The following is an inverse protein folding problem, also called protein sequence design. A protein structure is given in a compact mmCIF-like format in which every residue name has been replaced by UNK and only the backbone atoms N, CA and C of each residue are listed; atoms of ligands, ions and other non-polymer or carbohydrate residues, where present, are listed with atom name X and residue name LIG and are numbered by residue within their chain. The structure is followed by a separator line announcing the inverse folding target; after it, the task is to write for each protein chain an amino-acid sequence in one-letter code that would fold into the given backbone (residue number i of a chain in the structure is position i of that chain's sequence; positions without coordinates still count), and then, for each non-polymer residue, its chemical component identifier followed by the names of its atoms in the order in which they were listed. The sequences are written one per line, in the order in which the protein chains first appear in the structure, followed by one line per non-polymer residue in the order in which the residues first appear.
data_IF_878696126517
#
_entry.id   IF_878696126517
#
_cell.length_a   1.000
_cell.length_b   1.000
_cell.length_c   1.000
_cell.angle_alpha   90.00
_cell.angle_beta   90.00
_cell.angle_gamma   90.00
#
_symmetry.space_group_name_H-M   'P 1'
#
loop_
_entity.id
_entity.type
_entity.pdbx_description
1 polymer ?
#
# COMPACT_ATOMS: atom_id res chain seq x y z
N UNK A 1 -7.33 -39.51 13.11
CA UNK A 1 -5.76 -39.51 14.33
C UNK A 1 -4.63 -39.56 12.99
N UNK A 2 -4.72 -38.01 12.43
CA UNK A 2 -3.90 -37.64 11.04
C UNK A 2 -2.40 -37.41 12.08
N UNK A 3 -1.70 -37.59 11.60
CA UNK A 3 -0.34 -37.33 11.79
C UNK A 3 0.77 -35.98 12.58
N UNK A 4 1.07 -35.73 13.23
CA UNK A 4 1.78 -34.41 13.82
C UNK A 4 2.86 -34.50 13.29
N UNK A 5 3.65 -35.03 12.41
CA UNK A 5 4.60 -35.12 11.39
C UNK A 5 5.34 -34.65 10.41
N UNK A 6 4.70 -33.67 9.63
CA UNK A 6 4.97 -33.20 8.58
C UNK A 6 6.01 -31.58 9.02
N UNK A 7 5.67 -31.30 10.45
CA UNK A 7 6.55 -29.42 10.46
C UNK A 7 7.86 -29.88 10.58
N UNK A 8 8.60 -30.87 10.62
CA UNK A 8 9.60 -30.80 11.11
C UNK A 8 10.53 -30.71 9.77
N UNK A 9 10.18 -31.47 8.63
CA UNK A 9 10.39 -31.10 7.35
C UNK A 9 10.42 -29.65 6.69
N UNK A 10 9.34 -29.27 7.28
CA UNK A 10 8.80 -27.58 7.02
C UNK A 10 9.60 -26.74 7.18
N UNK A 11 9.85 -26.88 8.28
CA UNK A 11 10.96 -25.87 9.56
C UNK A 11 12.72 -26.25 8.82
N UNK A 12 12.86 -27.14 8.67
CA UNK A 12 14.09 -27.43 8.24
C UNK A 12 14.54 -26.70 6.41
N UNK A 13 13.35 -27.52 5.81
CA UNK A 13 13.60 -26.48 4.54
C UNK A 13 13.19 -24.89 3.97
N UNK A 14 12.42 -24.35 5.28
CA UNK A 14 12.13 -23.08 5.62
C UNK A 14 13.87 -22.58 6.04
N UNK A 15 14.02 -23.13 6.79
CA UNK A 15 15.47 -22.13 7.50
C UNK A 15 16.48 -22.25 6.42
N UNK A 16 17.12 -23.43 5.57
CA UNK A 16 18.06 -23.68 4.74
C UNK A 16 17.30 -22.86 3.56
N UNK A 17 16.37 -22.60 3.16
CA UNK A 17 15.59 -21.37 2.20
C UNK A 17 15.90 -19.64 2.48
N UNK A 18 15.82 -19.79 3.34
CA UNK A 18 16.31 -18.27 4.55
C UNK A 18 17.53 -18.15 4.60
N UNK A 19 18.03 -19.36 4.64
CA UNK A 19 20.10 -19.05 5.39
C UNK A 19 20.37 -18.72 3.88
N UNK A 20 19.92 -19.15 2.83
CA UNK A 20 20.36 -19.33 1.32
C UNK A 20 19.63 -18.12 0.73
N UNK A 21 18.40 -17.59 1.20
CA UNK A 21 18.23 -16.47 0.59
C UNK A 21 19.19 -15.43 1.80
N UNK A 22 19.45 -15.21 2.89
CA UNK A 22 20.66 -14.47 3.53
C UNK A 22 21.80 -14.49 3.09
N UNK A 23 22.44 -15.77 2.56
CA UNK A 23 23.58 -15.98 1.69
C UNK A 23 23.78 -15.08 0.36
N UNK A 24 22.69 -15.34 -0.31
CA UNK A 24 22.62 -14.82 -1.39
C UNK A 24 23.05 -13.16 -1.14
N UNK A 25 22.04 -12.59 -0.50
CA UNK A 25 21.84 -11.07 -0.26
C UNK A 25 23.23 -10.53 0.21
N UNK A 26 24.34 -11.36 0.16
CA UNK A 26 25.67 -11.04 0.19
C UNK A 26 25.67 -9.28 -0.14
N UNK A 27 25.48 -8.45 0.73
CA UNK A 27 24.93 -6.97 0.67
C UNK A 27 25.91 -6.34 0.77
N UNK A 28 26.37 -5.73 -0.72
CA UNK A 28 27.32 -4.78 -0.91
C UNK A 28 26.51 -3.34 -1.01
N UNK A 29 27.45 -2.46 -0.48
CA UNK A 29 26.31 -1.25 -0.10
C UNK A 29 26.45 0.38 -1.05
N UNK A 30 25.39 -0.12 -2.02
CA UNK A 30 25.78 1.13 -3.28
C UNK A 30 24.02 1.49 -2.95
N UNK A 31 25.16 3.40 -2.84
CA UNK A 31 23.43 4.06 -2.79
C UNK A 31 23.04 4.86 -4.07
N UNK A 32 21.99 4.50 -4.46
CA UNK A 32 21.15 4.99 -5.54
C UNK A 32 19.62 4.00 -5.36
N UNK A 33 18.74 4.97 -5.66
CA UNK A 33 18.35 6.14 -6.54
C UNK A 33 17.79 6.84 -5.94
N UNK A 34 17.08 8.33 -6.30
CA UNK A 34 16.32 9.29 -6.12
C UNK A 34 15.44 8.84 -7.09
N UNK A 35 14.03 8.52 -6.64
CA UNK A 35 13.07 8.62 -8.25
C UNK A 35 12.31 9.88 -8.08
N UNK A 36 12.49 10.57 -9.03
CA UNK A 36 11.75 11.51 -8.94
C UNK A 36 10.07 11.13 -8.92
N UNK A 37 9.31 12.06 -8.34
CA UNK A 37 7.40 11.77 -8.48
C UNK A 37 7.57 10.58 -6.52
N UNK A 38 8.37 10.30 -5.59
CA UNK A 38 7.62 9.80 -4.50
C UNK A 38 6.80 10.42 -3.94
N UNK A 39 5.67 9.97 -3.49
CA UNK A 39 4.32 10.96 -3.28
C UNK A 39 5.00 11.36 -1.91
N UNK A 40 4.76 12.78 -1.47
CA UNK A 40 4.55 12.83 0.08
C UNK A 40 3.28 13.71 0.40
N UNK A 41 2.86 13.93 1.65
CA UNK A 41 1.42 14.45 1.91
C UNK A 41 1.73 16.52 1.75
N UNK A 42 1.43 16.94 0.42
CA UNK A 42 2.04 18.33 0.63
C UNK A 42 0.75 19.11 0.61
N UNK A 43 1.21 20.36 1.35
CA UNK A 43 -0.07 21.00 1.78
C UNK A 43 -0.25 22.11 0.60
N UNK A 44 -1.33 21.81 -0.27
CA UNK A 44 -1.40 22.74 -1.35
C UNK A 44 -2.68 23.71 -1.01
N UNK A 45 -3.37 24.11 -0.17
CA UNK A 45 -3.79 25.25 0.53
C UNK A 45 -3.98 25.25 1.85
N UNK A 46 -4.31 26.58 2.90
CA UNK A 46 -4.19 26.45 4.18
C UNK A 46 -5.10 25.42 4.99
N UNK A 47 -4.48 23.87 5.26
CA UNK A 47 -5.39 23.05 6.19
C UNK A 47 -5.96 21.75 4.73
N UNK A 48 -5.40 21.92 3.66
CA UNK A 48 -5.26 21.14 2.32
C UNK A 48 -4.24 20.26 2.06
N UNK A 49 -4.48 19.16 1.81
CA UNK A 49 -3.19 18.08 1.93
C UNK A 49 -3.26 17.22 0.90
N UNK A 50 -2.61 17.36 -0.39
CA UNK A 50 -2.75 15.87 -1.47
C UNK A 50 -1.38 15.06 -1.31
N UNK A 51 -1.56 13.68 -0.90
CA UNK A 51 -0.59 12.98 -0.98
C UNK A 51 -0.24 12.07 -2.55
N UNK A 52 -1.34 11.71 -3.43
CA UNK A 52 -0.71 11.37 -4.61
C UNK A 52 -2.42 11.82 -5.32
N UNK A 53 -1.28 11.42 -6.80
CA UNK A 53 -2.49 11.68 -7.94
C UNK A 53 -2.33 10.63 -8.86
N UNK A 54 -3.26 9.89 -9.17
CA UNK A 54 -3.88 9.12 -10.07
C UNK A 54 -4.35 9.08 -11.67
N UNK A 55 -3.77 8.11 -12.77
CA UNK A 55 -5.14 8.53 -13.98
C UNK A 55 -5.95 7.17 -14.02
N UNK A 56 -7.31 7.15 -14.06
CA UNK A 56 -7.94 6.52 -14.21
C UNK A 56 -9.13 6.77 -14.60
N UNK A 57 -9.73 5.31 -16.03
CA UNK A 57 -11.32 5.99 -16.32
C UNK A 57 -11.35 7.71 -16.83
N UNK A 58 -9.99 8.06 -17.78
CA UNK A 58 -10.10 9.34 -18.21
C UNK A 58 -9.88 10.64 -17.08
N UNK A 59 -10.16 9.86 -15.97
CA UNK A 59 -9.71 11.33 -15.39
C UNK A 59 -8.66 11.10 -14.02
N UNK A 60 -8.44 12.66 -13.89
CA UNK A 60 -7.50 12.30 -12.65
C UNK A 60 -7.82 12.20 -11.50
N UNK A 61 -7.30 11.32 -10.40
CA UNK A 61 -8.37 11.16 -9.04
C UNK A 61 -6.58 11.79 -8.09
N UNK A 62 -7.64 12.38 -7.25
CA UNK A 62 -6.25 13.05 -6.09
C UNK A 62 -6.62 12.01 -4.53
N UNK A 63 -5.64 11.81 -3.90
CA UNK A 63 -6.20 11.61 -2.16
C UNK A 63 -5.79 12.78 -1.80
N UNK A 64 -6.71 13.27 -1.32
CA UNK A 64 -6.81 14.20 -0.26
C UNK A 64 -7.28 14.23 1.14
N UNK A 65 -6.89 14.75 2.17
CA UNK A 65 -6.66 15.05 3.85
C UNK A 65 -7.02 17.00 3.98
N UNK A 66 -8.07 16.82 4.58
CA UNK A 66 -8.41 18.57 4.86
C UNK A 66 -8.86 18.78 6.07
N UNK A 67 -7.98 19.19 7.16
CA UNK A 67 -8.64 19.78 8.48
C UNK A 67 -9.15 20.75 8.73
N UNK A 68 -9.74 21.06 9.35
CA UNK A 68 -10.81 22.19 9.80
C UNK A 68 -11.55 23.16 8.68
N UNK A 69 -11.17 22.33 8.02
CA UNK A 69 -12.18 23.33 6.12
C UNK A 69 -13.29 22.32 5.73
N UNK A 70 -13.82 23.42 5.26
CA UNK A 70 -15.43 23.14 5.01
C UNK A 70 -15.42 22.72 3.50
N UNK A 71 -15.95 21.66 3.16
CA UNK A 71 -16.28 20.87 2.23
C UNK A 71 -16.75 22.64 0.59
N UNK A 72 -17.43 23.66 1.14
CA UNK A 72 -17.44 24.71 0.38
C UNK A 72 -16.61 25.33 0.10
N UNK A 73 -15.56 24.87 0.57
CA UNK A 73 -13.67 25.68 0.46
C UNK A 73 -13.31 24.74 -0.90
N UNK A 74 -13.25 23.52 -0.62
CA UNK A 74 -12.70 22.62 -1.93
C UNK A 74 -13.71 22.39 -3.34
N UNK A 75 -15.32 22.68 -2.95
CA UNK A 75 -16.01 23.32 -4.29
C UNK A 75 -15.28 24.57 -5.03
N UNK A 76 -14.79 25.44 -4.51
CA UNK A 76 -13.89 26.50 -4.67
C UNK A 76 -12.56 26.43 -5.67
N UNK A 77 -11.70 25.00 -5.40
CA UNK A 77 -10.62 24.56 -6.08
C UNK A 77 -11.15 23.82 -7.64
N UNK A 78 -10.30 24.19 -8.14
CA UNK A 78 -9.70 24.07 -9.81
C UNK A 78 -8.96 23.49 -10.15
N UNK A 79 -8.51 22.28 -10.80
CA UNK A 79 -7.21 21.81 -10.99
C UNK A 79 -6.98 22.17 -12.68
N UNK A 80 -5.54 22.24 -12.92
CA UNK A 80 -4.71 22.76 -14.49
C UNK A 80 -3.63 21.58 -14.67
N UNK A 81 -4.55 21.10 -15.58
CA UNK A 81 -3.42 19.59 -15.80
C UNK A 81 -2.64 19.69 -16.88
N UNK A 82 -1.36 19.34 -16.37
CA UNK A 82 -0.30 19.86 -17.37
C UNK A 82 0.47 18.42 -17.97
N UNK A 83 0.29 18.88 -19.15
CA UNK A 83 0.74 18.44 -20.43
C UNK A 83 2.43 18.54 -21.28
N UNK A 84 3.24 17.71 -21.75
CA UNK A 84 4.31 17.59 -22.15
C UNK A 84 4.88 19.56 -22.40
N UNK A 85 3.57 20.03 -23.31
CA UNK A 85 4.37 21.19 -23.67
C UNK A 85 2.71 22.26 -23.94
N UNK A 86 1.72 22.10 -23.06
CA UNK A 86 0.58 22.67 -22.71
C UNK A 86 0.27 22.51 -21.39
N UNK A 87 -1.00 23.22 -20.86
CA UNK A 87 -1.74 23.15 -19.44
C UNK A 87 -2.99 23.42 -20.21
N UNK A 88 -3.89 22.30 -19.14
CA UNK A 88 -5.78 22.82 -19.73
C UNK A 88 -5.95 22.61 -18.32
N UNK A 89 -7.41 23.33 -18.25
CA UNK A 89 -7.91 23.62 -17.20
C UNK A 89 -8.96 22.18 -17.65
N UNK A 90 -9.11 21.77 -16.37
CA UNK A 90 -10.13 20.51 -15.96
C UNK A 90 -11.31 21.33 -16.57
N UNK A 91 -12.16 20.64 -17.25
CA UNK A 91 -13.73 20.95 -17.31
C UNK A 91 -14.69 20.66 -16.41
N UNK A 92 -14.46 19.92 -15.59
CA UNK A 92 -15.36 19.36 -14.41
C UNK A 92 -14.17 19.03 -13.38
N UNK A 93 -14.81 19.39 -12.12
CA UNK A 93 -13.77 18.74 -10.21
C UNK A 93 -15.00 18.27 -10.03
N UNK A 94 -14.94 16.82 -8.88
CA UNK A 94 -15.79 16.02 -8.55
C UNK A 94 -15.23 15.83 -7.32
N UNK A 95 -15.98 15.21 -6.22
CA UNK A 95 -15.20 15.33 -4.83
C UNK A 95 -16.17 14.05 -4.30
N UNK A 96 -15.55 13.23 -3.72
CA UNK A 96 -15.83 11.85 -3.47
C UNK A 96 -14.99 11.71 -1.93
N UNK A 97 -16.03 12.11 -1.21
CA UNK A 97 -16.08 11.94 0.81
C UNK A 97 -15.95 10.28 0.92
N UNK A 98 -14.39 10.54 1.43
CA UNK A 98 -14.24 8.43 1.94
C UNK A 98 -13.95 8.48 2.74
N UNK A 99 -13.94 9.38 4.16
CA UNK A 99 -13.95 9.20 5.91
C UNK A 99 -14.42 11.15 6.30
N UNK A 100 -14.81 11.18 7.33
CA UNK A 100 -15.13 12.05 8.14
C UNK A 100 -15.19 11.89 9.85
N UNK A 101 -13.98 12.37 10.20
CA UNK A 101 -13.97 12.17 11.76
C UNK A 101 -13.64 13.72 12.24
N UNK A 102 -14.18 14.06 13.51
CA UNK A 102 -14.33 15.29 14.23
C UNK A 102 -14.02 16.45 13.01
N UNK A 103 -12.84 16.97 12.78
CA UNK A 103 -12.67 18.71 11.89
C UNK A 103 -12.34 17.80 10.89
N UNK A 104 -11.68 16.59 10.53
CA UNK A 104 -10.63 16.40 9.39
C UNK A 104 -11.62 15.43 8.74
N UNK A 105 -11.55 15.23 7.10
CA UNK A 105 -11.88 15.04 5.73
C UNK A 105 -11.18 13.67 5.35
N UNK A 106 -11.02 12.68 5.14
CA UNK A 106 -10.37 12.25 3.70
C UNK A 106 -11.42 12.38 2.28
N UNK A 107 -10.99 12.45 1.02
CA UNK A 107 -11.75 12.28 -0.27
C UNK A 107 -10.74 12.22 -0.93
N UNK A 108 -11.39 12.27 -2.22
CA UNK A 108 -10.89 11.87 -3.31
C UNK A 108 -11.25 13.18 -4.17
N UNK A 109 -10.95 13.92 -4.94
CA UNK A 109 -10.37 15.24 -5.72
C UNK A 109 -10.83 14.42 -7.27
N UNK A 110 -11.69 14.87 -7.72
CA UNK A 110 -11.42 14.44 -9.43
C UNK A 110 -11.30 15.16 -10.04
N UNK A 111 -10.34 15.18 -11.14
CA UNK A 111 -10.06 16.11 -12.69
C UNK A 111 -10.37 15.46 -13.52
N UNK A 112 -11.56 16.30 -14.40
CA UNK A 112 -11.80 15.89 -15.63
C UNK A 112 -11.51 16.64 -17.09
N UNK A 113 -10.75 16.18 -17.85
CA UNK A 113 -10.04 16.79 -18.47
C UNK A 113 -11.12 17.01 -20.15
N UNK A 114 -10.65 17.83 -20.73
CA UNK A 114 -11.40 18.06 -22.15
C UNK A 114 -10.98 16.79 -23.08
N UNK A 115 -10.11 16.57 -23.25
CA UNK A 115 -8.73 15.52 -23.98
C UNK A 115 -8.67 14.55 -22.89
N UNK A 116 -9.04 13.36 -23.57
CA UNK A 116 -8.70 12.17 -22.71
C UNK A 116 -6.94 11.54 -22.33
N UNK A 117 -6.28 12.91 -23.15
CA UNK A 117 -4.45 12.67 -22.91
C UNK A 117 -4.24 12.06 -21.55
N UNK A 118 -2.81 11.87 -20.92
CA UNK A 118 -3.06 11.49 -19.99
C UNK A 118 -2.14 12.41 -19.29
N UNK A 119 -1.99 13.56 -18.31
CA UNK A 119 -1.19 14.53 -18.00
C UNK A 119 -0.31 13.96 -17.21
N UNK A 120 1.23 14.90 -16.98
CA UNK A 120 2.34 14.57 -16.38
C UNK A 120 2.09 14.76 -14.71
N UNK A 121 1.27 15.85 -14.71
CA UNK A 121 0.86 16.22 -13.22
C UNK A 121 -0.23 17.50 -13.36
N UNK A 122 -0.61 17.79 -11.98
CA UNK A 122 -1.87 18.28 -11.80
C UNK A 122 -1.67 19.63 -10.52
N UNK A 123 -1.81 20.66 -10.70
CA UNK A 123 -1.98 21.69 -10.06
C UNK A 123 -3.89 22.04 -9.64
N UNK A 124 -3.44 22.40 -8.34
CA UNK A 124 -4.76 22.79 -7.67
C UNK A 124 -4.43 24.27 -7.54
N UNK A 125 -5.82 24.96 -8.07
CA UNK A 125 -6.11 26.23 -7.78
C UNK A 125 -6.71 26.68 -7.08
N UNK A 126 -7.05 27.93 -6.40
CA UNK A 126 -7.82 28.48 -5.18
C UNK A 126 -7.54 29.51 -6.00
N UNK A 127 -8.70 30.24 -6.00
CA UNK A 127 -9.36 31.85 -6.54
C UNK A 127 -8.46 32.86 -5.48
N UNK A 128 -7.91 32.19 -4.27
CA UNK A 128 -7.40 33.25 -3.33
C UNK A 128 -6.00 32.84 -3.01
N UNK A 129 -5.46 32.30 -3.86
CA UNK A 129 -4.03 31.66 -3.59
C UNK A 129 -2.93 31.99 -5.03
N UNK A 130 -2.01 32.86 -4.67
CA UNK A 130 -1.24 32.90 -5.84
C UNK A 130 -0.28 31.35 -5.92
N UNK A 131 0.25 30.55 -4.93
CA UNK A 131 0.80 30.04 -4.94
C UNK A 131 0.09 28.48 -5.47
N UNK A 132 0.77 27.72 -6.06
CA UNK A 132 -0.05 26.39 -6.79
C UNK A 132 1.25 25.74 -6.58
N UNK A 133 0.55 24.60 -6.51
CA UNK A 133 1.57 22.92 -5.68
C UNK A 133 1.15 21.96 -7.12
N UNK A 134 2.06 21.42 -7.54
CA UNK A 134 2.06 20.59 -8.69
C UNK A 134 2.28 19.07 -7.60
N UNK A 135 1.18 17.93 -8.26
CA UNK A 135 0.87 16.62 -7.52
C UNK A 135 1.53 15.87 -9.41
N UNK A 136 2.66 14.83 -9.01
CA UNK A 136 2.78 14.32 -10.19
C UNK A 136 1.48 13.47 -10.10
N UNK A 137 1.11 12.87 -11.91
CA UNK A 137 0.30 11.53 -11.82
C UNK A 137 0.75 10.69 -11.98
N UNK A 138 0.45 9.47 -11.64
CA UNK A 138 0.87 7.87 -11.78
C UNK A 138 -0.34 7.03 -12.89
N UNK A 139 0.32 6.83 -13.92
CA UNK A 139 -0.39 6.30 -14.82
C UNK A 139 0.64 5.86 -15.34
N UNK A 140 0.26 4.88 -16.52
CA UNK A 140 0.82 3.86 -17.34
C UNK A 140 0.83 2.09 -17.40
N UNK A 141 0.93 1.33 -17.91
CA UNK A 141 1.52 0.03 -17.67
C UNK A 141 2.45 -0.39 -17.19
N UNK A 142 2.66 -0.84 -16.09
CA UNK A 142 3.77 -1.44 -15.51
C UNK A 142 3.48 -3.11 -14.59
N UNK A 143 2.53 -3.64 -15.37
CA UNK A 143 2.22 -5.22 -14.94
C UNK A 143 3.64 -5.72 -14.79
N UNK A 144 3.36 -6.35 -13.30
CA UNK A 144 4.51 -7.08 -12.63
C UNK A 144 4.40 -8.17 -12.30
N UNK A 145 2.83 -8.48 -11.73
CA UNK A 145 1.88 -10.12 -11.35
C UNK A 145 1.11 -10.30 -11.14
N UNK A 146 0.60 -11.28 -10.10
CA UNK A 146 -0.70 -11.61 -10.12
C UNK A 146 -0.95 -10.84 -8.60
N UNK A 147 -0.28 -10.51 -7.97
CA UNK A 147 -0.45 -9.85 -6.79
C UNK A 147 0.15 -8.76 -6.28
N UNK A 148 -0.23 -7.41 -5.89
CA UNK A 148 0.47 -6.77 -5.26
C UNK A 148 0.08 -6.80 -3.50
N UNK A 149 1.20 -6.70 -2.80
CA UNK A 149 0.64 -6.11 -1.85
C UNK A 149 0.82 -4.70 -0.90
N UNK A 150 -0.27 -4.51 -0.09
CA UNK A 150 -0.25 -3.23 0.42
C UNK A 150 0.29 -3.31 1.48
N UNK A 151 1.06 -3.09 2.17
CA UNK A 151 1.39 -2.97 3.78
C UNK A 151 1.08 -1.65 4.81
N UNK A 152 0.48 -2.23 5.77
CA UNK A 152 0.56 -1.42 6.75
C UNK A 152 1.55 -0.36 6.89
N UNK A 153 1.27 0.58 7.37
CA UNK A 153 2.57 1.52 7.85
C UNK A 153 3.12 1.25 9.22
N UNK A 154 4.48 0.22 9.44
CA UNK A 154 4.62 0.08 10.33
C UNK A 154 4.97 1.04 10.97
N UNK A 155 4.97 0.88 12.41
CA UNK A 155 5.32 1.91 13.82
C UNK A 155 6.59 2.97 13.87
N UNK A 156 6.71 3.70 13.81
CA UNK A 156 8.24 4.70 13.76
C UNK A 156 9.65 3.82 14.64
N UNK A 157 10.46 4.12 13.53
CA UNK A 157 11.78 3.20 14.55
C UNK A 157 11.61 1.33 14.41
N UNK A 158 10.99 1.11 13.82
CA UNK A 158 10.47 -0.11 13.44
C UNK A 158 12.07 -0.66 13.23
N UNK A 159 12.41 -2.12 13.75
CA UNK A 159 13.30 -2.97 13.68
C UNK A 159 13.94 -4.05 13.43
N UNK A 160 12.94 -4.62 13.13
CA UNK A 160 12.83 -6.36 12.76
C UNK A 160 12.80 -6.62 11.73
N UNK A 161 13.99 -6.69 11.25
CA UNK A 161 14.45 -7.31 9.89
C UNK A 161 14.17 -8.88 9.24
N UNK A 162 14.03 -9.22 10.66
CA UNK A 162 13.78 -10.71 10.07
C UNK A 162 12.26 -10.95 10.18
N UNK A 163 11.68 -10.22 10.55
CA UNK A 163 10.01 -10.59 10.55
C UNK A 163 9.86 -10.15 9.08
N UNK A 164 10.37 -9.08 8.61
CA UNK A 164 10.12 -8.24 7.43
C UNK A 164 10.28 -9.58 6.04
N UNK A 165 11.52 -9.58 6.20
CA UNK A 165 12.14 -10.82 5.60
C UNK A 165 11.87 -12.07 5.42
N UNK A 166 10.51 -12.66 6.68
CA UNK A 166 9.96 -13.55 6.68
C UNK A 166 8.54 -13.60 5.97
N UNK A 167 7.81 -12.27 6.28
CA UNK A 167 6.59 -12.23 5.64
C UNK A 167 7.12 -11.89 3.91
N UNK A 168 7.98 -11.37 3.75
CA UNK A 168 8.10 -11.37 2.32
C UNK A 168 8.72 -12.95 1.48
N UNK A 169 9.57 -13.60 2.27
CA UNK A 169 10.20 -14.86 1.64
C UNK A 169 8.45 -15.53 2.05
N UNK A 170 7.64 -15.31 2.96
CA UNK A 170 6.68 -16.21 2.54
C UNK A 170 5.55 -15.79 1.54
N UNK A 171 4.82 -15.09 0.96
CA UNK A 171 3.97 -14.20 0.54
C UNK A 171 4.69 -14.42 -1.38
N UNK A 172 5.97 -14.17 -1.33
CA UNK A 172 6.75 -14.23 -2.37
C UNK A 172 6.95 -15.70 -3.25
N UNK A 173 6.35 -16.47 -2.00
CA UNK A 173 6.24 -17.80 -2.90
C UNK A 173 4.75 -18.58 -2.93
N UNK A 174 3.62 -17.55 -2.54
CA UNK A 174 2.11 -17.27 -2.72
C UNK A 174 1.90 -17.00 -4.09
N UNK A 175 3.29 -16.21 -5.06
CA UNK A 175 3.57 -15.89 -6.34
C UNK A 175 3.35 -14.20 -5.75
N UNK A 176 3.51 -13.22 -4.90
CA UNK A 176 3.29 -11.93 -4.54
C UNK A 176 4.85 -11.44 -5.41
N UNK A 177 4.84 -10.51 -6.42
CA UNK A 177 5.81 -9.73 -6.52
C UNK A 177 6.63 -8.46 -6.52
N UNK A 178 5.30 -7.58 -6.27
CA UNK A 178 5.40 -5.97 -5.45
C UNK A 178 4.66 -6.30 -4.45
N UNK A 179 5.85 -5.59 -3.38
CA UNK A 179 5.51 -5.23 -1.95
C UNK A 179 5.39 -3.38 -1.52
N UNK A 180 4.26 -3.07 -1.02
CA UNK A 180 4.78 -1.48 -1.49
C UNK A 180 4.31 -0.86 0.39
N UNK A 181 5.39 -0.33 0.49
CA UNK A 181 5.52 -0.46 1.97
C UNK A 181 5.53 1.50 2.32
N UNK A 182 4.60 1.70 3.37
CA UNK A 182 4.30 2.77 3.88
C UNK A 182 5.27 3.68 4.83
N UNK A 183 6.72 3.92 4.89
CA UNK A 183 7.73 4.31 5.79
C UNK A 183 7.25 5.54 6.85
N UNK A 184 6.84 5.00 8.00
CA UNK A 184 6.62 6.28 8.66
C UNK A 184 7.86 7.07 9.91
N UNK A 185 9.25 6.42 9.52
CA UNK A 185 10.16 6.19 10.17
C UNK A 185 10.79 5.35 10.27
N UNK A 186 11.24 4.40 9.48
CA UNK A 186 11.95 3.17 9.62
C UNK A 186 13.46 3.08 10.06
N UNK A 187 13.50 2.09 10.81
CA UNK A 187 14.95 1.55 11.36
C UNK A 187 15.78 1.84 9.64
N UNK A 188 17.14 2.21 9.40
CA UNK A 188 18.15 2.29 8.44
C UNK A 188 18.10 0.66 8.17
N UNK A 189 18.39 -0.26 9.10
CA UNK A 189 18.68 -1.49 8.76
C UNK A 189 17.20 -1.96 7.77
N UNK A 190 16.43 -1.89 8.21
CA UNK A 190 14.67 -2.56 7.28
C UNK A 190 14.76 -1.23 6.04
N UNK A 191 14.84 -0.30 6.32
CA UNK A 191 14.84 0.18 4.88
C UNK A 191 15.73 0.47 3.74
N UNK A 192 17.35 -0.22 4.54
CA UNK A 192 18.29 -0.48 3.59
C UNK A 192 17.64 -1.91 2.99
N UNK A 193 17.24 -3.20 3.67
CA UNK A 193 16.88 -4.51 3.28
C UNK A 193 15.93 -3.95 1.98
N UNK A 194 14.63 -3.58 2.37
CA UNK A 194 13.74 -3.03 1.28
C UNK A 194 14.34 -2.79 -0.05
N UNK A 195 15.27 -1.64 -0.12
CA UNK A 195 15.73 -1.14 -1.05
C UNK A 195 16.70 -2.33 -2.03
N UNK A 196 17.20 -3.36 -1.01
CA UNK A 196 18.30 -4.03 -1.77
C UNK A 196 17.30 -5.14 -2.47
N UNK A 197 16.19 -5.66 -1.90
CA UNK A 197 15.23 -6.40 -2.52
C UNK A 197 14.41 -6.03 -3.89
N UNK A 198 14.42 -4.86 -3.82
CA UNK A 198 14.18 -3.92 -5.29
C UNK A 198 15.20 -4.47 -6.09
N UNK A 199 16.07 -4.75 -6.20
CA UNK A 199 17.45 -4.75 -7.15
C UNK A 199 17.50 -6.62 -7.34
N UNK A 200 16.71 -7.37 -6.58
CA UNK A 200 17.57 -9.25 -6.55
C UNK A 200 16.08 -9.71 -6.30
N UNK A 201 16.12 -10.66 -7.07
CA UNK A 201 15.16 -12.07 -6.81
C UNK A 201 13.84 -11.36 -7.72
N UNK A 202 13.28 -10.78 -9.01
CA UNK A 202 12.14 -10.50 -9.21
C UNK A 202 11.30 -10.39 -8.60
N UNK A 203 11.71 -9.63 -6.91
CA UNK A 203 10.52 -9.19 -6.05
C UNK A 203 10.87 -7.72 -5.97
N UNK A 204 9.77 -6.81 -5.82
CA UNK A 204 9.55 -5.62 -6.06
C UNK A 204 9.34 -4.79 -4.67
N UNK A 205 10.30 -3.94 -4.33
CA UNK A 205 9.64 -3.76 -3.20
C UNK A 205 9.80 -1.61 -3.15
N UNK A 206 8.31 -1.07 -3.57
CA UNK A 206 8.48 0.19 -3.20
C UNK A 206 8.11 0.72 -1.87
N UNK A 207 9.25 1.44 -1.27
CA UNK A 207 8.83 2.20 -0.20
C UNK A 207 8.77 3.68 -0.60
N UNK A 208 7.62 3.79 0.26
CA UNK A 208 6.68 5.43 0.13
C UNK A 208 6.98 5.70 1.62
N UNK A 209 6.94 7.06 1.82
CA UNK A 209 7.47 8.14 2.95
C UNK A 209 5.48 8.51 2.86
N UNK A 210 5.55 7.95 4.61
CA UNK A 210 4.03 8.39 5.21
C UNK A 210 4.26 9.49 6.35
N UNK A 211 4.27 10.55 5.75
CA UNK A 211 4.61 11.51 6.73
C UNK A 211 3.32 12.68 6.59
N UNK A 212 2.29 11.68 7.52
CA UNK A 212 0.88 12.27 7.94
C UNK A 212 0.71 13.80 8.39
N UNK A 213 0.02 14.52 7.85
CA UNK A 213 0.47 16.21 8.49
C UNK A 213 -0.37 16.55 10.03
N UNK A 214 -0.51 15.18 10.38
CA UNK A 214 -1.79 15.12 11.42
C UNK A 214 -1.10 14.25 12.75
N UNK A 215 -1.39 14.61 13.70
CA UNK A 215 -0.80 13.94 15.46
C UNK A 215 -1.79 12.45 15.39
N UNK A 216 -0.87 11.57 15.65
CA UNK A 216 -0.79 10.27 15.73
C UNK A 216 -1.88 9.88 17.07
N UNK A 217 -2.75 8.64 15.96
CA UNK A 217 -3.58 7.38 16.65
C UNK A 217 -4.91 8.16 16.93
N UNK A 218 -5.37 9.08 17.95
CA UNK A 218 -6.37 9.89 18.39
C UNK A 218 -7.21 10.30 17.20
N UNK A 219 -7.21 11.23 16.49
CA UNK A 219 -7.69 11.87 15.81
C UNK A 219 -8.43 10.75 14.17
N UNK A 220 -7.68 10.17 13.93
CA UNK A 220 -7.98 9.85 12.61
C UNK A 220 -7.60 7.90 12.08
N UNK A 221 -8.10 7.20 12.17
CA UNK A 221 -7.90 5.82 11.68
C UNK A 221 -6.91 5.68 10.20
N UNK A 222 -5.44 6.01 10.14
CA UNK A 222 -5.01 5.76 8.74
C UNK A 222 -5.40 4.70 8.30
N UNK A 223 -5.39 3.62 8.80
CA UNK A 223 -5.55 2.17 8.38
C UNK A 223 -6.04 1.79 6.80
N UNK A 224 -7.00 2.84 6.61
CA UNK A 224 -7.84 2.58 5.13
C UNK A 224 -7.41 3.27 3.85
N UNK A 225 -6.29 4.51 4.43
CA UNK A 225 -6.14 5.30 3.63
C UNK A 225 -4.86 4.85 2.81
N UNK A 226 -3.76 4.22 3.70
CA UNK A 226 -2.96 3.81 2.99
C UNK A 226 -3.12 2.76 1.47
N UNK A 227 -4.71 1.73 1.83
CA UNK A 227 -5.13 0.85 1.49
C UNK A 227 -5.39 1.79 0.24
N UNK A 228 -6.41 2.43 0.25
CA UNK A 228 -6.55 3.27 -1.17
C UNK A 228 -5.58 4.24 -1.83
N UNK A 229 -4.98 4.81 -1.32
CA UNK A 229 -3.55 4.67 -2.20
C UNK A 229 -2.61 3.75 -2.82
N UNK A 230 -2.32 2.22 -1.73
CA UNK A 230 -1.98 1.08 -2.65
C UNK A 230 -2.85 0.64 -3.73
N UNK A 231 -4.54 0.61 -3.48
CA UNK A 231 -5.38 -0.14 -4.49
C UNK A 231 -5.35 0.84 -5.99
N UNK A 232 -5.47 1.99 -5.59
CA UNK A 232 -5.34 3.06 -6.90
C UNK A 232 -4.12 3.16 -7.67
N UNK A 233 -2.79 3.07 -6.80
CA UNK A 233 -1.83 2.80 -7.72
C UNK A 233 -1.45 1.83 -8.35
N UNK A 234 -2.01 0.82 -7.60
CA UNK A 234 -2.04 -0.74 -8.66
C UNK A 234 -2.63 -0.95 -9.88
N UNK A 235 -4.43 -0.13 -9.62
CA UNK A 235 -4.95 0.17 -10.46
C UNK A 235 -4.46 1.26 -12.02
N UNK A 236 -4.11 2.28 -11.30
CA UNK A 236 -3.78 3.65 -12.58
C UNK A 236 -2.30 3.01 -13.31
N UNK A 237 -1.42 2.13 -12.51
CA UNK A 237 -0.26 1.54 -12.60
C UNK A 237 -0.52 -0.20 -13.77
N UNK A 238 -1.70 -0.56 -13.50
CA UNK A 238 -1.79 -2.00 -13.82
C UNK A 238 -1.08 -2.93 -13.15
N UNK A 239 -0.75 -2.60 -11.97
CA UNK A 239 0.58 -3.04 -11.41
C UNK A 239 0.21 -5.13 -11.63
N UNK A 240 -0.81 -5.29 -11.19
CA UNK A 240 -1.08 -6.72 -10.85
C UNK A 240 -2.86 -7.13 -10.76
N UNK A 241 -3.12 -7.97 -11.30
CA UNK A 241 -4.40 -8.37 -11.46
C UNK A 241 -5.37 -8.30 -9.87
N UNK A 242 -4.46 -8.36 -8.64
CA UNK A 242 -4.85 -8.12 -6.99
C UNK A 242 -4.77 -7.34 -6.59
N UNK A 243 -5.24 -6.55 -5.01
CA UNK A 243 -4.00 -6.29 -4.68
C UNK A 243 -4.20 -6.29 -3.00
N UNK A 244 -3.24 -6.97 -2.51
CA UNK A 244 -3.97 -7.59 -0.97
C UNK A 244 -3.79 -6.67 -0.07
N UNK A 245 -4.28 -6.14 1.00
CA UNK A 245 -4.43 -6.07 2.26
C UNK A 245 -3.98 -6.66 3.20
N UNK A 246 -2.39 -6.26 3.91
CA UNK A 246 -2.13 -7.62 4.89
C UNK A 246 -1.36 -6.39 5.98
N UNK A 247 -1.64 -6.66 7.21
CA UNK A 247 -0.64 -6.26 8.49
C UNK A 247 0.99 -7.29 8.46
N UNK A 248 1.61 -6.60 8.68
CA UNK A 248 2.98 -7.99 8.74
C UNK A 248 2.62 -8.80 9.87
N UNK A 249 1.88 -9.03 10.76
CA UNK A 249 1.83 -9.91 11.12
C UNK A 249 0.66 -11.19 10.67
N UNK A 250 0.15 -11.05 9.28
CA UNK A 250 -1.04 -11.76 8.95
C UNK A 250 -0.29 -12.39 7.47
N UNK A 251 -0.92 -13.76 7.89
CA UNK A 251 -0.16 -14.51 6.59
C UNK A 251 -1.57 -14.73 6.17
N UNK A 252 -1.88 -15.71 4.95
CA UNK A 252 -2.10 -16.01 4.11
C UNK A 252 -2.53 -17.43 4.07
N UNK A 253 -2.95 -18.18 4.79
CA UNK A 253 -3.18 -19.89 4.74
C UNK A 253 -3.87 -20.12 4.15
N UNK A 254 -3.69 -21.67 3.93
CA UNK A 254 -4.95 -22.45 3.28
C UNK A 254 -4.86 -23.52 4.20
N UNK A 255 -6.36 -24.07 3.99
CA UNK A 255 -6.45 -25.34 4.34
C UNK A 255 -6.45 -26.29 3.35
N UNK A 256 -5.86 -26.28 2.01
CA UNK A 256 -5.92 -27.32 1.25
C UNK A 256 -4.48 -27.42 0.97
N UNK A 257 -3.73 -28.15 0.14
CA UNK A 257 -2.42 -28.65 0.52
C UNK A 257 -1.80 -28.27 -1.18
N UNK A 258 -2.82 -28.33 -1.78
CA UNK A 258 -2.26 -27.53 -3.49
C UNK A 258 -3.39 -26.41 -3.37
N UNK A 259 -3.14 -25.81 -2.64
CA UNK A 259 -4.26 -24.03 -2.74
C UNK A 259 -3.28 -23.51 -3.91
N UNK A 260 -4.38 -22.96 -4.48
CA UNK A 260 -3.67 -21.58 -5.77
C UNK A 260 -4.93 -20.08 -5.05
N UNK A 261 -4.22 -19.79 -4.94
CA UNK A 261 -5.00 -18.38 -4.59
C UNK A 261 -5.87 -17.63 -5.69
N UNK A 262 -5.04 -17.66 -6.77
CA UNK A 262 -5.43 -17.24 -8.22
C UNK A 262 -6.90 -17.59 -8.93
N UNK A 263 -6.86 -19.19 -8.70
CA UNK A 263 -7.76 -19.68 -9.25
C UNK A 263 -9.01 -19.78 -8.56
N UNK A 264 -8.58 -19.49 -7.26
CA UNK A 264 -9.55 -19.83 -6.01
C UNK A 264 -10.22 -17.96 -6.05
N UNK A 265 -9.87 -16.93 -6.37
CA UNK A 265 -10.29 -15.93 -6.58
C UNK A 265 -11.35 -15.92 -7.59
N UNK A 266 -10.41 -16.20 -8.96
CA UNK A 266 -11.05 -15.80 -10.47
C UNK A 266 -11.86 -17.31 -10.66
N UNK A 267 -12.76 -18.28 -9.63
CA UNK A 267 -13.24 -19.02 -9.48
C UNK A 267 -14.34 -18.86 -8.97
N UNK A 268 -14.53 -17.19 -7.99
CA UNK A 268 -15.32 -16.84 -7.71
C UNK A 268 -16.15 -15.68 -8.77
N UNK A 269 -17.30 -15.50 -8.43
CA UNK A 269 -18.41 -14.39 -9.06
C UNK A 269 -17.51 -13.44 -9.58
N UNK A 270 -16.98 -12.98 -11.27
CA UNK A 270 -16.43 -11.60 -11.39
C UNK A 270 -17.19 -10.34 -11.46
N UNK A 271 -18.96 -10.44 -10.47
CA UNK A 271 -18.57 -9.76 -10.18
C UNK A 271 -18.37 -9.04 -8.86
N UNK A 272 -17.69 -9.91 -8.21
CA UNK A 272 -17.29 -9.17 -7.16
C UNK A 272 -15.64 -8.61 -6.84
N UNK A 273 -15.53 -7.14 -7.16
CA UNK A 273 -13.99 -6.29 -6.43
C UNK A 273 -13.73 -6.88 -5.56
N UNK A 274 -14.11 -7.05 -4.06
CA UNK A 274 -13.55 -7.18 -3.06
C UNK A 274 -13.42 -8.43 -2.11
N UNK A 275 -12.77 -8.92 -2.13
CA UNK A 275 -12.73 -10.83 -0.94
C UNK A 275 -11.98 -10.38 0.49
N UNK A 276 -12.91 -10.74 1.09
CA UNK A 276 -12.75 -10.39 2.77
C UNK A 276 -12.05 -11.92 2.94
N UNK A 277 -11.02 -12.32 3.82
CA UNK A 277 -10.52 -13.00 4.05
C UNK A 277 -11.35 -13.46 5.69
N UNK A 278 -11.39 -14.79 6.02
CA UNK A 278 -11.47 -14.89 7.05
C UNK A 278 -10.31 -14.75 8.06
N UNK A 279 -10.40 -14.16 8.98
CA UNK A 279 -9.01 -14.17 9.90
C UNK A 279 -8.98 -14.99 11.11
N UNK A 280 -7.65 -15.70 11.38
CA UNK A 280 -7.65 -16.35 12.60
C UNK A 280 -6.25 -16.29 13.22
N UNK A 281 -6.10 -16.48 14.57
CA UNK A 281 -5.63 -15.60 15.26
C UNK A 281 -4.64 -17.09 15.85
N UNK A 282 -3.10 -17.11 15.71
CA UNK A 282 -2.78 -18.14 15.78
C UNK A 282 -1.61 -17.26 17.35
N UNK A 283 -1.70 -18.26 18.20
CA UNK A 283 -0.77 -18.44 19.69
C UNK A 283 0.36 -18.33 19.03
N UNK A 284 2.11 -17.60 19.02
CA UNK A 284 3.22 -18.34 18.86
C UNK A 284 3.76 -18.76 20.36
N UNK A 285 3.19 -18.88 21.21
CA UNK A 285 3.82 -18.90 22.70
C UNK A 285 4.00 -20.65 22.82
N UNK A 286 2.88 -21.19 22.44
CA UNK A 286 2.25 -22.47 22.52
C UNK A 286 2.38 -23.52 21.21
N UNK A 287 3.26 -23.58 19.79
CA UNK A 287 2.81 -24.49 18.97
C UNK A 287 2.97 -25.89 19.45
N UNK A 288 2.45 -26.61 20.51
CA UNK A 288 2.43 -27.73 21.03
C UNK A 288 1.44 -28.04 21.97
N UNK A 289 0.90 -27.13 22.37
CA UNK A 289 -0.43 -27.37 23.54
C UNK A 289 -1.56 -27.50 22.85
N UNK A 290 -2.15 -29.25 23.11
CA UNK A 290 -3.61 -29.81 22.34
C UNK A 290 -4.28 -28.67 23.25
N UNK A 291 -4.10 -28.20 24.19
CA UNK A 291 -5.02 -27.07 25.41
C UNK A 291 -5.18 -26.23 24.51
N UNK A 292 -4.60 -25.65 23.80
CA UNK A 292 -4.61 -24.22 23.60
C UNK A 292 -4.98 -24.48 21.73
N UNK A 293 -5.56 -25.38 21.19
CA UNK A 293 -6.03 -25.98 20.15
C UNK A 293 -7.70 -26.01 20.23
N UNK A 294 -8.05 -25.94 21.48
CA UNK A 294 -9.36 -26.31 21.31
C UNK A 294 -9.80 -25.53 21.61
N UNK A 295 -9.12 -24.30 23.24
CA UNK A 295 -9.57 -22.76 22.82
C UNK A 295 -9.35 -21.94 21.80
N UNK A 296 -10.47 -21.86 21.08
CA UNK A 296 -10.14 -20.00 20.30
C UNK A 296 -9.77 -19.14 21.62
N UNK A 297 -8.95 -18.96 21.16
CA UNK A 297 -8.04 -17.99 21.74
C UNK A 297 -8.86 -16.80 22.59
N UNK A 298 -9.28 -17.45 23.39
CA UNK A 298 -9.63 -16.73 24.82
C UNK A 298 -9.07 -15.48 25.08
N UNK A 299 -9.45 -14.33 24.24
CA UNK A 299 -9.26 -12.52 24.69
C UNK A 299 -7.99 -12.77 26.47
N UNK A 300 -6.78 -12.79 25.80
CA UNK A 300 -5.87 -12.25 27.29
C UNK A 300 -4.82 -11.98 25.61
N UNK A 301 -4.74 -10.59 25.77
CA UNK A 301 -3.91 -9.76 25.17
C UNK A 301 -2.34 -10.16 24.47
N UNK A 302 -2.09 -10.91 23.35
CA UNK A 302 -1.24 -10.96 22.67
C UNK A 302 -0.45 -9.57 21.84
#
# INVERSE_FOLDING_TARGET
MMNAFQFRDSDTKYNEKLFEFKKTLKIDFGVHEQIAGIPYWTEIFPDIYVYSSFWMNNKSRSLLFTRNTQITTLWKMKCKMHYKNNYDDSQKTNIILLDKQGSGMFLFFECIPFDNKVPHSITFVHENLISSVSSPIISGDSYIGKYTMCMQPLPPAFNNVDKILEFIIYHSQMGVQLFIFYEAGLSLNVRRLLMELTVKDNIHALLLPWNVPFGTQTEFSTQELYFLDCFHRVVAKNYSDFALKLRLSDFVVSKEFQFNLYKYIKAYDSSVDVFQLDEKVFCEEYPSDLIAHNLLCLLLLC
#
